data_IF_643264224188
#
_entry.id   IF_643264224188
#
_cell.length_a   1.000
_cell.length_b   1.000
_cell.length_c   1.000
_cell.angle_alpha   90.00
_cell.angle_beta   90.00
_cell.angle_gamma   90.00
#
_symmetry.space_group_name_H-M   'P 1'
#
loop_
_entity.id
_entity.type
_entity.pdbx_description
1 polymer ?
#
# COMPACT_ATOMS: atom_id res chain seq x y z
N UNK A 1 1.86 -15.76 -11.04
CA UNK A 1 0.52 -16.71 -10.91
C UNK A 1 -0.50 -15.93 -11.03
N UNK A 2 -1.62 -16.20 -11.80
CA UNK A 2 -2.80 -15.40 -12.31
C UNK A 2 -3.30 -14.90 -11.04
N UNK A 3 -3.77 -13.40 -10.74
CA UNK A 3 -4.45 -12.74 -9.64
C UNK A 3 -5.95 -13.17 -8.95
N UNK A 4 -6.20 -13.61 -10.13
CA UNK A 4 -7.47 -13.27 -10.84
C UNK A 4 -8.12 -15.23 -10.06
N UNK A 5 -6.86 -16.15 -10.37
CA UNK A 5 -7.08 -17.79 -10.08
C UNK A 5 -6.80 -17.84 -8.85
N UNK A 6 -5.75 -16.61 -7.76
CA UNK A 6 -5.48 -17.19 -6.83
C UNK A 6 -6.34 -16.29 -5.73
N UNK A 7 -7.48 -15.75 -5.98
CA UNK A 7 -8.34 -15.14 -5.62
C UNK A 7 -9.76 -16.01 -5.36
N UNK A 8 -10.06 -16.42 -6.94
CA UNK A 8 -11.00 -17.57 -6.67
C UNK A 8 -11.07 -18.84 -6.29
N UNK A 9 -9.80 -19.41 -5.84
CA UNK A 9 -9.48 -20.51 -5.56
C UNK A 9 -9.49 -20.21 -3.80
N UNK A 10 -9.42 -19.62 -3.36
CA UNK A 10 -9.29 -19.05 -2.15
C UNK A 10 -10.78 -19.49 -1.37
N UNK A 11 -9.98 -19.99 -0.35
CA UNK A 11 -11.68 -20.47 1.21
C UNK A 11 -11.81 -18.47 1.37
N UNK A 12 -13.07 -18.45 1.26
CA UNK A 12 -13.53 -16.69 1.95
C UNK A 12 -14.62 -16.72 2.62
N UNK A 13 -14.57 -15.68 3.43
CA UNK A 13 -15.66 -15.51 4.33
C UNK A 13 -15.75 -14.33 4.44
N UNK A 14 -17.14 -13.52 4.74
CA UNK A 14 -17.55 -12.21 4.37
C UNK A 14 -18.58 -11.68 5.30
N UNK A 15 -18.14 -10.91 5.72
CA UNK A 15 -19.36 -10.00 7.05
C UNK A 15 -19.19 -8.40 6.90
N UNK A 16 -20.27 -7.90 7.22
CA UNK A 16 -20.71 -6.69 7.23
C UNK A 16 -20.49 -6.18 8.36
N UNK A 17 -19.73 -4.91 9.12
CA UNK A 17 -19.95 -4.49 10.11
C UNK A 17 -19.35 -3.02 9.82
N UNK A 18 -19.63 -2.13 10.88
CA UNK A 18 -18.89 -0.43 11.38
C UNK A 18 -19.67 -0.12 9.92
N UNK A 19 -20.39 -0.46 8.56
CA UNK A 19 -20.33 0.21 7.51
C UNK A 19 -19.67 -0.59 6.16
N UNK A 20 -18.97 -1.94 6.38
CA UNK A 20 -17.92 -2.37 5.84
C UNK A 20 -18.68 -3.10 5.31
N UNK A 21 -18.07 -3.71 4.20
CA UNK A 21 -18.05 -5.28 4.11
C UNK A 21 -16.51 -5.85 4.00
N UNK A 22 -16.01 -6.89 4.92
CA UNK A 22 -14.87 -7.13 5.69
C UNK A 22 -14.94 -8.33 4.93
N UNK A 23 -13.85 -8.48 3.84
CA UNK A 23 -13.77 -10.46 3.33
C UNK A 23 -12.00 -10.55 3.80
N UNK A 24 -12.55 -12.02 4.11
CA UNK A 24 -11.21 -12.49 4.60
C UNK A 24 -11.32 -13.75 3.87
N UNK A 25 -9.82 -14.38 2.83
CA UNK A 25 -9.66 -15.27 2.46
C UNK A 25 -8.24 -15.63 2.84
N UNK A 26 -8.69 -17.32 2.72
CA UNK A 26 -7.71 -18.27 3.41
C UNK A 26 -7.14 -18.88 1.87
N UNK A 27 -5.77 -19.04 1.29
CA UNK A 27 -5.59 -19.50 0.42
C UNK A 27 -4.60 -21.07 0.70
N UNK A 28 -4.61 -21.45 -0.41
CA UNK A 28 -3.64 -23.04 -0.05
C UNK A 28 -2.34 -23.06 0.33
N UNK A 29 -1.65 -22.12 0.64
CA UNK A 29 0.06 -21.87 1.38
C UNK A 29 -0.17 -21.23 2.59
N UNK A 30 -1.28 -21.39 3.43
CA UNK A 30 -1.78 -20.68 4.47
C UNK A 30 -2.05 -19.32 4.65
N UNK A 31 -1.32 -18.39 3.41
CA UNK A 31 -1.43 -17.22 3.38
C UNK A 31 -2.71 -16.86 4.34
N UNK A 32 -2.98 -15.82 4.49
CA UNK A 32 -4.40 -15.18 4.77
C UNK A 32 -4.58 -13.52 4.14
N UNK A 33 -5.53 -13.34 3.37
CA UNK A 33 -5.60 -11.95 3.45
C UNK A 33 -6.82 -11.21 3.41
N UNK A 34 -6.89 -10.04 4.38
CA UNK A 34 -8.24 -9.55 4.55
C UNK A 34 -8.89 -8.08 3.91
N UNK A 35 -9.56 -8.06 3.02
CA UNK A 35 -10.08 -6.68 2.57
C UNK A 35 -11.35 -5.88 3.52
N UNK A 36 -11.43 -4.52 2.95
CA UNK A 36 -12.53 -3.65 3.33
C UNK A 36 -12.84 -3.19 2.44
N UNK A 37 -14.49 -2.87 2.44
CA UNK A 37 -15.48 -2.71 1.29
C UNK A 37 -15.86 -1.52 2.17
N UNK A 38 -16.02 0.00 1.21
CA UNK A 38 -17.00 0.77 2.16
C UNK A 38 -18.38 0.26 1.22
N UNK A 39 -19.60 0.15 1.97
CA UNK A 39 -20.45 -0.36 1.38
C UNK A 39 -21.30 0.06 0.28
N UNK A 40 -21.74 1.49 0.44
CA UNK A 40 -21.78 2.74 -0.33
C UNK A 40 -21.31 3.03 -1.38
N UNK A 41 -20.15 3.15 -1.71
CA UNK A 41 -19.07 3.17 -2.61
C UNK A 41 -18.58 1.83 -3.41
N UNK A 42 -19.21 1.20 -2.68
CA UNK A 42 -17.87 -0.72 -2.94
C UNK A 42 -16.07 -0.18 -3.46
N UNK A 43 -15.77 0.51 -2.88
CA UNK A 43 -14.30 1.06 -3.10
C UNK A 43 -13.87 0.81 -1.65
N UNK A 44 -12.55 -0.62 -2.51
CA UNK A 44 -11.53 -0.78 -1.33
C UNK A 44 -10.67 -0.20 -0.05
N UNK A 45 -11.08 -0.07 1.20
CA UNK A 45 -10.61 1.09 2.13
C UNK A 45 -9.54 0.16 2.56
N UNK A 46 -9.37 -1.42 2.90
CA UNK A 46 -8.10 -1.87 3.20
C UNK A 46 -7.96 -3.07 3.00
N UNK A 47 -6.87 -3.35 2.89
CA UNK A 47 -6.17 -4.59 2.20
C UNK A 47 -4.79 -5.01 3.15
N UNK A 48 -4.82 -6.00 3.85
CA UNK A 48 -3.93 -6.79 4.75
C UNK A 48 -3.68 -7.96 4.27
N UNK A 49 -2.06 -8.33 4.74
CA UNK A 49 -1.77 -10.05 4.13
C UNK A 49 -1.45 -10.51 5.49
N UNK A 50 -1.46 -11.87 5.75
CA UNK A 50 -0.87 -12.23 7.06
C UNK A 50 0.26 -13.69 6.50
N UNK A 51 1.38 -13.41 5.61
CA UNK A 51 1.88 -14.38 5.31
C UNK A 51 2.55 -15.33 6.07
N UNK A 52 2.16 -17.15 6.16
CA UNK A 52 3.15 -18.21 6.53
C UNK A 52 4.68 -17.81 5.60
N UNK A 53 5.74 -17.19 6.49
CA UNK A 53 7.14 -18.05 5.77
C UNK A 53 7.92 -17.90 7.00
N UNK A 54 8.62 -19.12 7.12
CA UNK A 54 9.60 -19.56 8.03
C UNK A 54 10.54 -18.68 8.82
N UNK A 55 10.36 -17.12 7.95
CA UNK A 55 11.48 -16.38 8.31
C UNK A 55 10.77 -15.10 8.84
N UNK A 56 9.96 -14.61 8.91
CA UNK A 56 9.28 -13.18 9.04
C UNK A 56 8.55 -13.68 10.39
N UNK A 57 8.73 -13.27 11.55
CA UNK A 57 8.08 -13.44 12.94
C UNK A 57 6.34 -13.35 12.05
N UNK A 58 5.95 -15.21 12.75
CA UNK A 58 5.15 -15.16 11.89
C UNK A 58 3.26 -14.76 12.40
N UNK A 59 2.50 -13.79 12.06
CA UNK A 59 1.50 -13.66 11.85
C UNK A 59 0.63 -12.06 12.33
N UNK A 60 1.79 -11.69 11.69
CA UNK A 60 2.00 -10.04 11.77
C UNK A 60 0.99 -9.98 10.57
N UNK A 61 0.03 -8.81 10.30
CA UNK A 61 -0.47 -8.52 9.43
C UNK A 61 0.50 -7.34 8.72
N UNK A 62 0.44 -7.28 7.30
CA UNK A 62 1.20 -6.37 6.90
C UNK A 62 -0.15 -5.33 5.45
N UNK A 63 -0.09 -4.12 6.22
CA UNK A 63 -0.91 -3.12 5.36
C UNK A 63 -0.37 -2.61 3.93
N UNK A 64 -1.40 -3.35 2.75
CA UNK A 64 -1.11 -3.02 1.22
C UNK A 64 -1.76 -1.66 1.05
N UNK A 65 -2.97 -1.85 1.45
CA UNK A 65 -4.48 -0.81 1.20
C UNK A 65 -4.65 -0.18 2.49
N UNK A 66 -4.57 1.01 2.23
CA UNK A 66 -5.38 1.54 3.90
C UNK A 66 -4.07 2.50 4.60
N UNK A 67 -4.77 2.98 5.49
CA UNK A 67 -3.84 3.26 6.82
C UNK A 67 -3.20 2.35 7.87
N UNK A 68 -1.85 2.34 8.46
CA UNK A 68 -1.38 1.31 8.79
C UNK A 68 -2.12 1.62 10.42
N UNK A 69 -2.27 0.04 11.31
CA UNK A 69 -2.81 -0.31 12.48
C UNK A 69 -2.10 1.01 13.53
N UNK A 70 -2.51 1.77 14.63
CA UNK A 70 -1.70 2.48 15.07
C UNK A 70 -1.04 1.44 16.03
N UNK A 71 0.23 1.36 16.09
CA UNK A 71 0.76 0.24 16.97
C UNK A 71 0.65 0.87 18.34
N UNK A 72 -0.10 0.69 19.38
CA UNK A 72 -0.23 0.33 20.15
C UNK A 72 1.31 0.32 21.28
N UNK A 73 1.48 1.53 21.77
CA UNK A 73 3.34 1.37 22.15
C UNK A 73 3.00 0.22 22.99
N UNK A 74 3.75 -1.00 22.89
CA UNK A 74 4.35 -1.60 23.80
C UNK A 74 4.90 -0.87 24.31
N UNK A 75 5.51 -1.33 25.84
CA UNK A 75 6.25 -0.72 26.85
C UNK A 75 7.69 -1.26 26.52
N UNK A 76 8.39 -1.69 25.18
CA UNK A 76 9.19 -2.32 25.00
C UNK A 76 10.47 -0.99 24.24
N UNK A 77 11.27 -0.38 25.74
CA UNK A 77 12.55 -0.07 25.71
C UNK A 77 13.61 -0.57 24.81
N UNK A 78 12.88 -0.37 23.39
CA UNK A 78 13.73 -0.52 22.34
C UNK A 78 14.20 0.43 21.55
N UNK A 79 14.71 -0.04 20.33
CA UNK A 79 15.20 1.25 19.30
C UNK A 79 13.67 1.07 18.44
N UNK A 80 13.52 2.44 18.21
CA UNK A 80 12.18 2.82 16.85
C UNK A 80 13.00 3.44 15.99
N UNK A 81 12.38 3.24 14.72
CA UNK A 81 12.67 4.48 14.11
C UNK A 81 11.70 5.85 14.25
N UNK A 82 12.39 6.81 13.74
CA UNK A 82 12.07 8.31 14.60
C UNK A 82 10.43 8.36 14.00
N UNK A 83 9.75 8.95 14.46
CA UNK A 83 7.98 9.65 14.25
C UNK A 83 8.07 10.40 13.03
N UNK A 84 9.24 11.09 12.63
CA UNK A 84 9.33 11.99 11.18
C UNK A 84 9.91 11.21 10.20
N UNK A 85 10.15 9.83 10.33
CA UNK A 85 10.91 8.96 9.37
C UNK A 85 9.49 9.05 8.25
N UNK A 86 9.93 9.10 7.33
CA UNK A 86 8.76 8.95 6.09
C UNK A 86 8.36 7.95 5.95
N UNK A 87 7.06 7.77 5.75
CA UNK A 87 6.49 6.28 5.35
C UNK A 87 5.10 6.97 4.67
N UNK A 88 4.53 5.06 3.94
CA UNK A 88 4.21 5.48 2.93
C UNK A 88 2.81 4.73 2.86
N UNK A 89 1.19 5.83 2.70
CA UNK A 89 0.02 5.16 2.35
C UNK A 89 -0.74 4.64 1.29
N UNK A 90 -0.76 3.86 0.88
CA UNK A 90 -1.61 3.41 -0.30
C UNK A 90 -3.57 3.71 -0.65
N UNK A 91 -3.67 4.09 -1.03
CA UNK A 91 -5.64 4.45 -1.01
C UNK A 91 -5.57 3.98 -2.29
N UNK A 92 -7.05 3.41 -2.81
CA UNK A 92 -7.20 3.49 -4.11
C UNK A 92 -9.10 3.98 -4.06
N UNK A 93 -8.71 4.64 -5.44
CA UNK A 93 -10.26 5.06 -5.22
C UNK A 93 -11.32 5.18 -6.36
N UNK A 94 -12.22 5.88 -7.37
CA UNK A 94 -12.77 5.39 -8.03
C UNK A 94 -12.17 5.19 -9.23
N UNK A 95 -11.28 6.57 -9.47
CA UNK A 95 -10.32 6.70 -10.66
C UNK A 95 -8.94 6.86 -10.64
N UNK A 96 -8.36 6.90 -9.38
CA UNK A 96 -6.78 6.88 -9.47
C UNK A 96 -6.28 5.63 -8.21
N UNK A 97 -5.10 5.46 -7.80
CA UNK A 97 -4.64 4.21 -7.29
C UNK A 97 -4.10 5.80 -6.28
N UNK A 98 -4.01 6.21 -5.20
CA UNK A 98 -3.12 7.29 -4.57
C UNK A 98 -1.86 7.26 -3.37
N UNK A 99 -0.88 7.57 -3.49
CA UNK A 99 0.08 7.19 -2.22
C UNK A 99 0.63 8.42 -1.66
N UNK A 100 0.44 8.42 -0.42
CA UNK A 100 0.73 9.71 0.44
C UNK A 100 2.34 9.13 1.07
N UNK A 101 3.11 9.72 0.59
CA UNK A 101 4.43 9.38 1.63
C UNK A 101 4.72 11.12 2.41
N UNK A 102 4.53 10.86 3.52
CA UNK A 102 4.30 11.75 4.65
C UNK A 102 5.57 12.21 5.26
N UNK A 103 6.17 13.05 5.56
CA UNK A 103 7.27 13.39 6.78
C UNK A 103 8.43 13.55 5.29
N UNK A 104 7.86 14.35 4.70
CA UNK A 104 8.82 14.90 3.32
C UNK A 104 8.46 16.20 3.51
N UNK A 105 9.38 16.87 3.75
CA UNK A 105 9.29 18.75 4.12
C UNK A 105 9.92 19.86 3.36
N UNK A 106 10.55 18.96 2.22
CA UNK A 106 11.10 19.93 1.15
C UNK A 106 9.64 20.48 0.33
N UNK A 107 10.16 21.15 -0.78
CA UNK A 107 9.18 22.13 -1.57
C UNK A 107 8.88 20.52 -2.73
N UNK A 108 7.58 20.90 -3.53
CA UNK A 108 7.44 20.08 -4.71
C UNK A 108 8.60 20.04 -5.59
N UNK A 109 9.25 21.47 -6.25
CA UNK A 109 10.16 21.09 -7.29
C UNK A 109 11.33 20.40 -6.52
N UNK A 110 12.00 19.80 -5.55
CA UNK A 110 12.73 19.27 -5.11
C UNK A 110 12.32 17.84 -5.12
N UNK A 111 11.18 17.10 -5.74
CA UNK A 111 10.81 15.80 -5.55
C UNK A 111 10.95 15.88 -7.54
N UNK A 112 11.20 14.34 -7.89
CA UNK A 112 11.10 13.57 -8.89
C UNK A 112 10.10 12.37 -8.87
N UNK A 113 9.03 12.52 -9.29
CA UNK A 113 8.51 10.93 -10.22
C UNK A 113 7.96 10.27 -11.00
N UNK A 114 8.70 9.43 -11.25
CA UNK A 114 9.09 8.99 -13.13
C UNK A 114 8.23 6.95 -12.82
N UNK A 115 7.86 6.68 -13.85
CA UNK A 115 7.38 5.55 -14.23
C UNK A 115 9.11 4.55 -14.49
N UNK A 116 9.03 3.90 -14.04
CA UNK A 116 9.86 2.46 -14.41
C UNK A 116 9.54 1.16 -15.18
N UNK A 117 9.29 1.40 -16.57
CA UNK A 117 8.27 0.40 -17.28
C UNK A 117 9.39 -1.18 -16.94
N UNK A 118 10.04 -0.62 -16.93
CA UNK A 118 11.40 -2.13 -17.10
C UNK A 118 11.07 -3.04 -15.39
N UNK A 119 11.11 -2.12 -14.43
CA UNK A 119 10.97 -2.39 -13.07
C UNK A 119 9.94 -2.50 -12.52
N UNK A 120 8.71 -2.15 -13.20
CA UNK A 120 7.30 -2.32 -12.81
C UNK A 120 6.85 -1.38 -11.62
N UNK A 121 7.72 -0.40 -11.65
CA UNK A 121 7.18 0.76 -10.53
C UNK A 121 7.29 1.90 -10.54
N UNK A 122 6.67 2.30 -9.75
CA UNK A 122 7.29 4.49 -9.71
C UNK A 122 8.69 4.71 -8.71
N UNK A 123 9.24 5.24 -9.41
CA UNK A 123 10.52 5.85 -8.26
C UNK A 123 10.49 7.05 -8.24
N UNK A 124 10.70 7.16 -6.76
CA UNK A 124 10.58 8.96 -6.23
C UNK A 124 11.80 9.18 -5.83
N UNK A 125 12.51 10.30 -5.74
CA UNK A 125 13.68 10.71 -5.85
C UNK A 125 13.45 12.10 -5.49
N UNK A 126 14.85 12.50 -4.27
CA UNK A 126 14.62 14.05 -4.46
C UNK A 126 16.44 14.44 -5.05
N UNK A 127 16.46 15.65 -5.68
CA UNK A 127 17.47 16.49 -5.74
C UNK A 127 18.76 16.84 -5.47
N UNK A 128 18.62 16.82 -4.09
CA UNK A 128 19.49 16.57 -2.84
C UNK A 128 19.88 15.25 -2.60
N UNK A 129 19.30 14.33 -3.38
CA UNK A 129 19.65 12.85 -3.23
C UNK A 129 19.12 12.43 -1.66
N UNK A 130 18.35 12.70 -0.42
CA UNK A 130 17.77 13.21 1.18
C UNK A 130 16.98 11.82 1.01
N UNK A 131 16.29 11.40 -0.44
CA UNK A 131 15.17 10.73 -0.92
C UNK A 131 15.07 9.48 -1.78
N UNK A 132 15.38 8.75 -1.66
CA UNK A 132 14.89 7.62 -2.38
C UNK A 132 13.83 6.51 -2.87
N UNK A 133 13.41 6.23 -3.32
CA UNK A 133 12.11 4.83 -3.08
C UNK A 133 12.05 4.46 -4.84
N UNK A 134 11.30 3.02 -4.53
CA UNK A 134 10.73 2.80 -5.56
C UNK A 134 9.52 1.91 -5.01
N UNK A 135 8.36 2.05 -5.64
CA UNK A 135 7.00 1.75 -5.06
C UNK A 135 6.82 0.92 -5.99
N UNK A 136 6.18 -0.88 -5.93
CA UNK A 136 5.72 -1.46 -6.60
C UNK A 136 4.14 -1.05 -6.77
N UNK A 137 3.33 -1.60 -8.22
CA UNK A 137 2.32 -1.01 -8.48
C UNK A 137 1.43 -2.01 -8.50
N UNK A 138 1.27 -3.13 -7.32
CA UNK A 138 0.71 -4.54 -6.97
C UNK A 138 -0.59 -4.51 -8.01
N UNK A 139 -1.13 -3.32 -8.21
CA UNK A 139 -2.60 -3.44 -8.95
C UNK A 139 -2.72 -3.89 -10.69
N UNK A 140 -1.14 -2.64 -11.25
CA UNK A 140 -0.60 -3.40 -12.50
C UNK A 140 -0.33 -4.30 -13.02
N UNK A 141 0.65 -4.74 -11.89
CA UNK A 141 0.58 -6.12 -11.88
C UNK A 141 -0.34 -7.40 -11.77
N UNK A 142 -1.24 -7.22 -10.99
CA UNK A 142 -2.05 -8.46 -11.12
C UNK A 142 -3.21 -8.11 -12.38
N UNK A 143 -3.05 -7.58 -13.44
CA UNK A 143 -3.43 -7.71 -14.40
C UNK A 143 -2.56 -6.99 -15.51
N UNK A 144 -1.41 -7.27 -14.90
CA UNK A 144 -0.50 -7.61 -16.27
C UNK A 144 -0.16 -5.83 -17.38
N UNK A 145 -0.25 -4.68 -16.60
CA UNK A 145 0.18 -3.49 -17.31
C UNK A 145 1.48 -2.69 -16.61
N UNK A 146 1.97 -2.03 -17.34
CA UNK A 146 3.31 -1.55 -16.82
C UNK A 146 2.62 -0.15 -16.54
N UNK A 147 3.40 0.57 -15.28
CA UNK A 147 3.26 2.38 -15.45
C UNK A 147 3.78 2.58 -16.23
N UNK A 148 2.65 3.80 -16.59
CA UNK A 148 3.12 5.03 -17.40
C UNK A 148 2.93 6.25 -17.26
N UNK A 149 4.11 6.87 -17.60
CA UNK A 149 4.92 8.61 -17.34
C UNK A 149 3.68 9.13 -17.28
N UNK A 150 2.94 9.43 -18.47
CA UNK A 150 1.57 10.15 -18.42
C UNK A 150 0.56 10.12 -17.61
N UNK A 151 0.54 8.98 -16.91
CA UNK A 151 -0.90 8.67 -16.21
C UNK A 151 -0.36 9.67 -14.82
N UNK A 152 0.37 10.05 -14.41
CA UNK A 152 0.98 10.19 -13.39
C UNK A 152 1.47 11.56 -12.76
N UNK A 153 0.40 11.67 -12.18
CA UNK A 153 0.32 13.29 -11.21
C UNK A 153 0.92 13.24 -10.06
N UNK A 154 1.24 14.38 -9.35
CA UNK A 154 2.04 14.30 -8.03
C UNK A 154 1.69 15.99 -7.34
N UNK A 155 1.55 16.11 -6.21
CA UNK A 155 1.35 17.38 -5.25
C UNK A 155 1.90 17.27 -4.39
N UNK A 156 2.36 18.13 -3.65
CA UNK A 156 2.98 18.14 -2.37
C UNK A 156 2.16 19.44 -1.23
N UNK A 157 1.54 18.95 -0.29
CA UNK A 157 1.01 19.86 0.27
C UNK A 157 1.27 18.60 2.46
N UNK A 158 1.28 20.22 3.45
CA UNK A 158 1.39 19.45 4.43
C UNK A 158 2.62 18.75 5.57
N UNK A 159 3.59 18.40 4.43
CA UNK A 159 4.47 17.37 4.24
C UNK A 159 4.72 16.49 4.11
N UNK A 160 3.22 15.81 2.63
CA UNK A 160 3.64 14.82 2.07
C UNK A 160 3.32 15.08 0.74
N UNK A 161 3.81 13.94 0.17
CA UNK A 161 3.87 14.19 -1.38
C UNK A 161 2.33 12.98 -2.00
N UNK A 162 2.05 13.84 -2.37
CA UNK A 162 0.47 13.07 -2.72
C UNK A 162 1.13 12.22 -4.31
N UNK A 163 0.89 11.25 -4.69
CA UNK A 163 1.11 10.89 -5.83
C UNK A 163 -0.73 9.73 -6.66
N UNK A 164 -0.88 10.51 -7.68
CA UNK A 164 -1.92 9.58 -8.27
C UNK A 164 -1.86 9.57 -9.59
#
# INVERSE_FOLDING_TARGET
>A
MDWLELIKSAKKTALIQDGKRKVHYKFSNEDEMAEEYNLETNILVRRAWKRGGALRKTGLWEVEVGDPEPVMQSFDVGIKENANSPYIVKRITKTNIEWRIRNLSYPVETYSVTADPDARCLIIRTTNKKYFKKIQVEELDRVNLCPEQKNIDFSHKYNTLIIT
#
